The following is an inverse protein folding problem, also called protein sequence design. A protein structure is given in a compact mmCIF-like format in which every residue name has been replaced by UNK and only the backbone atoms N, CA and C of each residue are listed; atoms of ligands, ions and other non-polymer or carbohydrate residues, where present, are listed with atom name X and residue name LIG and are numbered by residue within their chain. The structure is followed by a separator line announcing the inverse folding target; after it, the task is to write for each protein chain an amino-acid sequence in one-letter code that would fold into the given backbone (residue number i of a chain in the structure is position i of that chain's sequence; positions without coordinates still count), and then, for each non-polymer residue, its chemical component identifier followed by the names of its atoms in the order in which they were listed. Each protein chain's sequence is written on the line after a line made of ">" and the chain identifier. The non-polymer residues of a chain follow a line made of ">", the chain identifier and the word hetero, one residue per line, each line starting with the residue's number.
data_IF_049030922441
#
_entry.id   IF_049030922441
#
_cell.length_a   1.000
_cell.length_b   1.000
_cell.length_c   1.000
_cell.angle_alpha   90.00
_cell.angle_beta   90.00
_cell.angle_gamma   90.00
#
_symmetry.space_group_name_H-M   'P 1'
#
loop_
_entity.id
_entity.type
_entity.pdbx_description
1 polymer ?
#
# COMPACT_ATOMS: atom_id res chain seq x y z
N UNK A 1 -12.88 44.58 30.15
CA UNK A 1 -12.91 42.93 30.62
C UNK A 1 -13.95 42.53 30.10
N UNK A 2 -14.13 41.43 29.01
CA UNK A 2 -15.17 40.47 29.51
C UNK A 2 -14.82 39.14 28.54
N UNK A 3 -13.56 38.10 29.07
CA UNK A 3 -13.58 36.84 27.85
C UNK A 3 -14.63 36.23 27.76
N UNK A 4 -15.01 35.84 26.74
CA UNK A 4 -16.25 34.30 26.55
C UNK A 4 -14.83 33.45 25.85
N UNK A 5 -14.70 33.31 27.08
CA UNK A 5 -13.89 31.34 26.69
C UNK A 5 -15.10 30.54 26.14
N UNK A 6 -15.33 30.20 24.56
CA UNK A 6 -15.59 28.96 24.25
C UNK A 6 -14.88 27.58 23.95
N UNK A 7 -14.68 26.87 25.21
CA UNK A 7 -14.34 25.66 25.10
C UNK A 7 -14.75 24.54 24.59
N UNK A 8 -14.49 23.91 23.71
CA UNK A 8 -14.45 22.20 23.29
C UNK A 8 -15.65 21.43 23.20
N UNK A 9 -15.53 21.65 22.13
CA UNK A 9 -16.84 20.31 22.01
C UNK A 9 -16.01 19.06 19.99
N UNK A 10 -14.71 18.72 20.46
CA UNK A 10 -14.10 18.75 19.35
C UNK A 10 -15.01 16.90 19.35
N UNK A 11 -15.65 16.50 18.42
CA UNK A 11 -16.18 15.31 18.24
C UNK A 11 -15.21 14.46 18.03
N UNK A 12 -14.85 12.94 18.50
CA UNK A 12 -13.94 12.00 17.72
C UNK A 12 -14.09 12.13 16.57
N UNK A 13 -13.57 12.35 15.53
CA UNK A 13 -13.39 12.34 14.45
C UNK A 13 -12.76 10.92 14.50
N UNK A 14 -13.64 9.80 13.71
CA UNK A 14 -12.96 8.90 13.49
C UNK A 14 -12.01 8.92 12.10
N UNK A 15 -10.50 9.20 12.61
CA UNK A 15 -9.39 9.32 12.11
C UNK A 15 -9.62 7.76 11.42
N UNK A 16 -9.79 7.68 9.91
CA UNK A 16 -9.37 6.46 8.95
C UNK A 16 -7.81 6.89 8.73
N UNK A 17 -6.96 6.21 9.54
CA UNK A 17 -5.74 6.43 9.78
C UNK A 17 -5.42 5.48 8.65
N UNK A 18 -4.78 6.33 7.64
CA UNK A 18 -4.46 5.40 6.11
C UNK A 18 -3.25 4.71 6.59
N UNK A 19 -3.30 3.36 5.96
CA UNK A 19 -2.20 2.77 6.36
C UNK A 19 -0.70 3.30 5.86
N UNK A 20 0.27 2.88 6.79
CA UNK A 20 1.49 3.38 6.53
C UNK A 20 2.49 3.24 5.95
N UNK A 21 3.21 3.54 5.33
CA UNK A 21 3.94 2.97 3.53
C UNK A 21 4.67 1.47 3.91
N UNK A 22 5.15 1.60 4.98
CA UNK A 22 5.38 0.28 5.22
C UNK A 22 4.15 -1.07 5.34
N UNK A 23 3.03 -0.43 5.89
CA UNK A 23 1.93 -1.51 5.64
C UNK A 23 1.41 -1.00 4.33
N UNK A 24 1.67 -0.30 3.39
CA UNK A 24 1.01 -0.40 1.80
C UNK A 24 2.19 -1.45 0.95
N UNK A 25 3.55 -1.25 1.60
CA UNK A 25 4.13 -2.26 0.67
C UNK A 25 4.06 -3.36 0.82
N UNK A 26 3.66 -4.20 2.47
CA UNK A 26 3.55 -5.29 2.74
C UNK A 26 2.21 -5.63 2.00
N UNK A 27 1.55 -4.87 1.90
CA UNK A 27 0.13 -5.29 1.03
C UNK A 27 0.28 -5.82 -0.04
N UNK A 28 1.03 -4.64 -0.60
CA UNK A 28 1.51 -5.10 -1.87
C UNK A 28 2.42 -5.87 -2.64
N UNK A 29 2.95 -6.52 -1.19
CA UNK A 29 3.69 -7.53 -1.55
C UNK A 29 2.79 -8.73 -1.95
N UNK A 30 1.72 -8.82 -0.63
CA UNK A 30 0.47 -9.67 -0.59
C UNK A 30 0.43 -10.44 -1.97
N UNK A 31 -0.28 -8.78 -2.29
CA UNK A 31 -1.21 -8.95 -3.19
C UNK A 31 -0.12 -9.40 -4.88
N UNK A 32 1.01 -9.36 -5.03
CA UNK A 32 1.72 -9.49 -5.97
C UNK A 32 1.75 -11.13 -6.19
N UNK A 33 2.02 -11.84 -4.98
CA UNK A 33 2.24 -13.05 -4.82
C UNK A 33 0.99 -13.50 -4.92
N UNK A 34 0.04 -13.12 -4.65
CA UNK A 34 -1.23 -13.88 -5.21
C UNK A 34 -1.72 -13.44 -6.81
N UNK A 35 -1.28 -12.35 -7.52
CA UNK A 35 -1.52 -12.05 -8.94
C UNK A 35 -0.26 -13.36 -9.60
N UNK A 36 1.27 -13.67 -8.98
CA UNK A 36 1.39 -14.84 -9.71
C UNK A 36 0.55 -16.15 -9.46
N UNK A 37 0.21 -16.32 -8.15
CA UNK A 37 -0.46 -18.03 -7.63
C UNK A 37 -1.79 -17.98 -8.91
N UNK A 38 -2.30 -16.88 -9.38
CA UNK A 38 -3.39 -16.78 -10.50
C UNK A 38 -2.79 -17.07 -11.26
N UNK A 39 -1.98 -16.23 -12.01
CA UNK A 39 -1.33 -16.42 -13.24
C UNK A 39 -0.60 -18.31 -13.67
N UNK A 40 -0.41 -18.65 -12.49
CA UNK A 40 0.61 -20.04 -12.39
C UNK A 40 -0.79 -21.23 -12.34
N UNK A 41 -2.09 -20.52 -11.85
CA UNK A 41 -3.05 -21.26 -11.96
C UNK A 41 -3.97 -21.42 -13.47
N UNK A 42 -3.47 -20.53 -14.75
CA UNK A 42 -3.88 -20.48 -15.63
C UNK A 42 -5.06 -19.25 -15.73
N UNK A 43 -4.79 -18.63 -14.56
CA UNK A 43 -6.03 -17.68 -14.83
C UNK A 43 -6.24 -16.26 -16.05
N UNK A 44 -6.73 -16.01 -16.60
CA UNK A 44 -6.91 -14.60 -17.37
C UNK A 44 -5.86 -14.98 -18.85
N UNK A 45 -5.94 -15.99 -19.46
CA UNK A 45 -4.98 -15.90 -20.56
C UNK A 45 -4.63 -15.42 -21.01
N UNK A 46 -5.90 -14.46 -21.78
CA UNK A 46 -5.83 -13.33 -22.70
C UNK A 46 -5.16 -12.25 -22.01
N UNK A 47 -4.36 -11.63 -21.03
CA UNK A 47 -3.98 -11.03 -20.26
C UNK A 47 -2.68 -11.70 -19.20
N UNK A 48 -2.46 -12.58 -20.14
CA UNK A 48 -1.29 -13.19 -18.93
C UNK A 48 0.19 -12.55 -19.18
N UNK A 49 0.38 -12.17 -20.73
CA UNK A 49 1.25 -11.25 -20.90
C UNK A 49 1.54 -9.73 -20.19
N UNK A 50 0.60 -9.12 -20.24
CA UNK A 50 0.27 -7.59 -19.50
C UNK A 50 0.33 -8.40 -18.18
N UNK A 51 -0.24 -8.89 -17.67
CA UNK A 51 0.04 -9.04 -15.98
C UNK A 51 1.07 -9.45 -15.63
N UNK A 52 1.84 -10.25 -16.58
CA UNK A 52 3.30 -10.91 -15.91
C UNK A 52 4.02 -9.65 -15.97
N UNK A 53 4.16 -8.74 -16.68
CA UNK A 53 4.52 -7.70 -17.16
C UNK A 53 4.27 -5.94 -15.79
N UNK A 54 2.94 -6.47 -15.61
CA UNK A 54 2.54 -5.49 -14.12
C UNK A 54 3.57 -5.87 -13.39
N UNK A 55 3.80 -7.51 -12.88
CA UNK A 55 3.67 -8.07 -11.84
C UNK A 55 5.43 -7.88 -11.38
N UNK A 56 6.08 -7.82 -12.80
CA UNK A 56 7.22 -7.34 -12.80
C UNK A 56 7.54 -5.91 -12.76
N UNK A 57 6.96 -5.41 -12.97
CA UNK A 57 7.04 -3.53 -12.62
C UNK A 57 6.81 -3.62 -11.17
N UNK A 58 5.83 -4.23 -10.57
CA UNK A 58 5.68 -4.13 -9.46
C UNK A 58 6.45 -4.31 -8.38
N UNK A 59 7.17 -6.17 -8.87
CA UNK A 59 8.53 -5.98 -8.07
C UNK A 59 9.36 -4.87 -7.65
N UNK A 60 9.99 -4.45 -8.94
CA UNK A 60 11.37 -3.40 -8.96
C UNK A 60 10.73 -1.98 -7.99
N UNK A 61 9.59 -2.00 -8.05
CA UNK A 61 9.25 -1.12 -7.29
C UNK A 61 9.17 -1.02 -5.76
N UNK A 62 8.60 -2.14 -5.32
CA UNK A 62 8.82 -2.75 -3.95
C UNK A 62 10.21 -3.06 -3.69
N UNK A 63 11.31 -3.36 -4.44
CA UNK A 63 12.40 -3.41 -3.96
C UNK A 63 13.35 -1.34 -3.70
N UNK A 64 13.06 -0.60 -4.93
CA UNK A 64 13.24 0.46 -4.63
C UNK A 64 12.60 1.09 -3.16
N UNK A 65 11.50 0.79 -2.95
CA UNK A 65 10.70 1.11 -1.58
C UNK A 65 11.06 0.47 -0.91
N UNK A 66 11.29 -0.65 -0.61
CA UNK A 66 12.37 -1.37 0.88
C UNK A 66 14.09 -0.77 0.89
N UNK A 67 14.53 -0.38 0.14
CA UNK A 67 15.79 0.26 -0.04
C UNK A 67 15.64 1.54 0.88
N UNK A 68 14.92 2.32 0.59
CA UNK A 68 14.48 3.75 0.70
C UNK A 68 13.58 3.32 2.73
N UNK A 69 13.15 2.27 2.55
CA UNK A 69 12.79 2.16 4.24
C UNK A 69 13.75 1.66 4.98
N UNK A 70 14.66 0.98 4.41
CA UNK A 70 15.91 0.59 5.13
C UNK A 70 17.49 0.63 4.79
N UNK A 71 17.19 2.10 4.73
CA UNK A 71 18.58 2.68 3.97
C UNK A 71 20.14 2.08 5.10
N UNK A 72 20.66 0.72 4.18
CA UNK A 72 21.97 0.36 5.02
C UNK A 72 22.34 1.75 5.84
N UNK A 73 22.78 1.74 7.30
CA UNK A 73 23.32 2.71 7.55
C UNK A 73 24.83 2.18 7.93
#
# INVERSE_FOLDING_TARGET
>A
MRASSVNGGQEPNPVHDAPSTEELIEQLQRDRLWLLQQLDQGRWPELRLDLAALERELGQLLEQAQERLSPSS
#
